data_IF_371204704950
#
_entry.id   IF_371204704950
#
_cell.length_a   1.000
_cell.length_b   1.000
_cell.length_c   1.000
_cell.angle_alpha   90.00
_cell.angle_beta   90.00
_cell.angle_gamma   90.00
#
_symmetry.space_group_name_H-M   'P 1'
#
loop_
_entity.id
_entity.type
_entity.pdbx_description
1 polymer ?
#
# COMPACT_ATOMS: atom_id res chain seq x y z
N UNK A 1 -14.01 14.47 -5.38
CA UNK A 1 -13.60 15.41 -3.77
C UNK A 1 -12.57 15.04 -3.97
N UNK A 2 -11.83 16.06 -3.58
CA UNK A 2 -10.25 15.82 -3.31
C UNK A 2 -10.24 15.16 -1.29
N UNK A 3 -9.46 14.29 -1.42
CA UNK A 3 -9.24 13.35 -0.30
C UNK A 3 -9.13 14.36 0.85
N UNK A 4 -9.47 13.26 2.11
CA UNK A 4 -9.24 14.37 3.38
C UNK A 4 -7.87 14.72 4.37
N UNK A 5 -7.79 15.44 4.37
CA UNK A 5 -6.29 15.85 4.37
C UNK A 5 -5.92 16.07 5.94
N UNK A 6 -5.05 14.89 6.82
CA UNK A 6 -4.77 15.11 8.06
C UNK A 6 -2.99 15.67 8.59
N UNK A 7 -3.21 16.76 8.90
CA UNK A 7 -1.61 17.16 9.25
C UNK A 7 -1.32 16.63 10.48
N UNK A 8 0.09 16.33 10.66
CA UNK A 8 0.54 15.86 11.90
C UNK A 8 1.95 15.96 12.61
N UNK A 9 2.09 16.41 13.66
CA UNK A 9 3.23 16.29 14.29
C UNK A 9 3.96 14.94 15.26
N UNK A 10 3.41 14.20 15.25
CA UNK A 10 3.32 12.66 16.01
C UNK A 10 3.03 11.85 14.42
N UNK A 11 3.77 12.24 13.66
CA UNK A 11 3.33 11.04 12.21
C UNK A 11 3.23 9.75 12.45
N UNK A 12 4.16 8.90 13.43
CA UNK A 12 4.19 7.70 13.69
C UNK A 12 2.84 7.61 14.34
N UNK A 13 2.87 7.71 15.04
CA UNK A 13 1.86 7.52 16.34
C UNK A 13 0.08 7.82 15.83
N UNK A 14 0.16 8.98 14.93
CA UNK A 14 -1.18 9.24 14.53
C UNK A 14 -1.90 8.40 13.44
N UNK A 15 -0.52 8.16 12.57
CA UNK A 15 -0.70 7.45 11.28
C UNK A 15 -1.00 5.75 12.04
N UNK A 16 -0.49 4.89 12.89
CA UNK A 16 -0.21 3.60 13.24
C UNK A 16 -1.96 3.73 14.24
N UNK A 17 -2.38 4.61 14.84
CA UNK A 17 -3.26 5.10 15.93
C UNK A 17 -4.54 4.65 14.61
N UNK A 18 -4.45 5.33 13.28
CA UNK A 18 -5.63 5.47 12.38
C UNK A 18 -5.81 4.43 11.66
N UNK A 19 -4.88 3.47 11.33
CA UNK A 19 -4.56 2.01 10.95
C UNK A 19 -5.36 1.07 12.07
N UNK A 20 -4.66 1.41 13.49
CA UNK A 20 -5.74 0.07 14.25
C UNK A 20 -6.85 0.77 14.56
N UNK A 21 -7.38 2.32 14.46
CA UNK A 21 -8.38 2.38 14.71
C UNK A 21 -9.30 1.51 13.54
N UNK A 22 -9.30 1.92 12.04
CA UNK A 22 -9.71 1.37 10.95
C UNK A 22 -9.51 -0.59 11.04
N UNK A 23 -8.48 -0.95 11.72
CA UNK A 23 -8.83 -2.17 12.02
C UNK A 23 -9.74 -2.73 12.63
N UNK A 24 -9.79 -2.16 13.79
CA UNK A 24 -11.05 -2.33 14.51
C UNK A 24 -12.59 -2.62 14.08
N UNK A 25 -12.54 -1.13 13.15
CA UNK A 25 -13.36 -1.09 12.41
C UNK A 25 -14.04 -2.20 11.73
N UNK A 26 -13.21 -2.79 11.06
CA UNK A 26 -13.18 -3.46 9.57
C UNK A 26 -13.43 -4.84 10.43
N UNK A 27 -12.78 -5.29 11.73
CA UNK A 27 -13.03 -6.60 12.56
C UNK A 27 -14.15 -6.44 13.10
N UNK A 28 -14.92 -5.53 13.49
CA UNK A 28 -16.15 -5.55 13.96
C UNK A 28 -17.63 -5.45 13.07
N UNK A 29 -17.21 -4.97 11.79
CA UNK A 29 -18.44 -5.37 11.47
C UNK A 29 -18.34 -6.54 10.38
N UNK A 30 -17.08 -6.75 9.98
CA UNK A 30 -16.68 -7.92 9.03
C UNK A 30 -15.90 -9.33 8.92
N UNK A 31 -15.70 -8.96 10.56
CA UNK A 31 -14.80 -10.46 11.30
C UNK A 31 -13.20 -10.50 10.65
N UNK A 32 -12.87 -9.50 9.77
CA UNK A 32 -11.98 -9.67 8.97
C UNK A 32 -11.36 -7.94 8.62
N UNK A 33 -10.10 -7.78 8.99
CA UNK A 33 -9.40 -6.39 8.45
C UNK A 33 -8.08 -6.92 6.93
N UNK A 34 -8.73 -6.18 5.74
CA UNK A 34 -7.68 -6.42 4.86
C UNK A 34 -6.76 -5.31 4.42
N UNK A 35 -5.50 -5.39 4.26
CA UNK A 35 -4.64 -4.33 4.07
C UNK A 35 -3.70 -4.68 3.12
N UNK A 36 -2.68 -3.73 2.23
CA UNK A 36 -2.31 -3.43 1.44
C UNK A 36 -0.95 -2.64 1.95
N UNK A 37 0.25 -2.88 2.37
CA UNK A 37 1.27 -2.09 2.83
C UNK A 37 1.86 -1.77 1.92
N UNK A 38 3.06 -0.66 2.49
CA UNK A 38 2.88 0.48 1.28
C UNK A 38 4.81 -0.10 1.85
N UNK A 39 6.39 -0.03 0.77
CA UNK A 39 7.35 0.09 1.30
C UNK A 39 8.08 1.60 1.71
N UNK A 40 9.07 1.74 1.78
CA UNK A 40 10.05 3.04 2.55
C UNK A 40 10.08 3.24 3.70
N UNK A 41 10.74 4.29 3.89
CA UNK A 41 11.19 4.79 5.07
C UNK A 41 9.90 5.20 5.40
N UNK A 42 9.01 6.05 4.97
CA UNK A 42 8.12 6.83 5.47
C UNK A 42 6.86 5.63 6.21
N UNK A 43 6.48 4.40 5.86
CA UNK A 43 5.84 3.39 6.72
C UNK A 43 6.71 2.95 7.69
N UNK A 44 7.46 2.55 7.72
CA UNK A 44 8.82 1.91 8.38
C UNK A 44 8.37 2.18 10.02
N UNK A 45 8.42 3.59 10.75
CA UNK A 45 8.15 4.16 11.79
C UNK A 45 6.86 3.61 12.04
N UNK A 46 6.09 3.73 11.39
CA UNK A 46 4.07 3.56 11.57
C UNK A 46 4.41 1.89 12.03
N UNK A 47 4.93 1.31 11.18
CA UNK A 47 4.99 -0.20 11.40
C UNK A 47 5.24 -0.47 13.05
N UNK A 48 6.35 -0.14 13.10
CA UNK A 48 6.97 -0.44 14.36
C UNK A 48 5.99 0.21 15.55
N UNK A 49 5.55 1.16 15.51
CA UNK A 49 4.47 1.77 16.08
C UNK A 49 3.33 0.76 16.29
N UNK A 50 3.04 0.35 15.29
CA UNK A 50 1.85 -0.44 15.30
C UNK A 50 2.09 -1.66 15.98
N UNK A 51 2.99 -2.24 15.77
CA UNK A 51 3.66 -3.36 16.57
C UNK A 51 3.68 -3.30 18.00
N UNK A 52 3.64 -2.12 18.15
CA UNK A 52 3.80 -1.35 19.77
C UNK A 52 2.59 -1.48 20.39
N UNK A 53 1.48 -0.71 19.73
CA UNK A 53 0.39 -0.04 20.06
C UNK A 53 -0.89 -1.37 19.73
N UNK A 54 -0.46 -2.18 18.76
CA UNK A 54 -1.65 -3.12 18.09
C UNK A 54 -1.41 -4.33 18.17
N UNK A 55 -0.89 -4.80 19.83
CA UNK A 55 -0.81 -6.26 20.16
C UNK A 55 -1.88 -7.41 20.28
N UNK A 56 -3.01 -6.69 20.72
CA UNK A 56 -4.43 -6.94 20.66
C UNK A 56 -5.11 -6.87 19.24
N UNK A 57 -4.45 -6.58 18.52
CA UNK A 57 -4.95 -6.70 16.93
C UNK A 57 -4.97 -8.59 16.72
N UNK A 58 -6.25 -9.07 16.39
CA UNK A 58 -6.51 -10.77 15.61
C UNK A 58 -5.98 -10.98 14.74
N UNK A 59 -4.12 -10.70 14.67
CA UNK A 59 -3.64 -11.00 13.30
C UNK A 59 -4.05 -12.07 12.82
N UNK A 60 -4.51 -13.14 13.54
CA UNK A 60 -5.15 -14.48 12.36
C UNK A 60 -6.26 -14.42 11.65
N UNK A 61 -7.11 -12.87 11.54
CA UNK A 61 -8.30 -12.15 11.15
C UNK A 61 -8.06 -11.13 10.74
N UNK A 62 -6.46 -10.55 10.44
CA UNK A 62 -5.89 -9.99 9.43
C UNK A 62 -4.91 -10.50 7.97
N UNK A 63 -5.66 -10.09 6.77
CA UNK A 63 -4.84 -10.50 6.02
C UNK A 63 -4.32 -9.26 5.04
N UNK A 64 -3.03 -9.31 5.37
CA UNK A 64 -2.11 -8.67 4.78
C UNK A 64 -1.33 -8.75 3.58
N UNK A 65 -1.63 -7.53 2.30
CA UNK A 65 -0.84 -7.94 1.40
C UNK A 65 0.29 -6.61 0.87
N UNK A 66 0.36 -6.42 -0.46
CA UNK A 66 1.50 -5.70 -1.05
C UNK A 66 1.20 -5.11 -2.00
N UNK A 67 1.15 -3.59 -1.84
CA UNK A 67 0.83 -2.21 -2.98
C UNK A 67 1.66 -2.68 -3.95
N UNK A 68 2.89 -2.75 -3.89
CA UNK A 68 4.31 -3.16 -4.77
C UNK A 68 5.29 -3.58 -4.25
N UNK A 69 6.45 -4.29 -4.74
CA UNK A 69 7.52 -4.57 -4.47
C UNK A 69 8.57 -4.94 -5.87
N UNK A 70 9.64 -4.66 -4.93
CA UNK A 70 10.98 -4.93 -5.88
C UNK A 70 11.49 -6.43 -6.36
N UNK A 71 11.77 -6.17 -7.34
CA UNK A 71 12.01 -7.55 -7.88
C UNK A 71 13.57 -7.69 -7.43
N UNK A 72 13.57 -8.24 -6.05
CA UNK A 72 14.96 -8.88 -5.36
C UNK A 72 14.37 -9.88 -4.40
N UNK A 73 15.27 -10.58 -4.01
CA UNK A 73 15.14 -11.57 -2.80
C UNK A 73 14.67 -10.75 -1.65
N UNK A 74 13.86 -11.72 -0.92
CA UNK A 74 12.98 -11.73 -0.04
C UNK A 74 13.73 -11.18 1.07
N UNK A 75 15.28 -11.25 1.20
CA UNK A 75 16.12 -11.09 1.84
C UNK A 75 16.80 -9.95 2.06
N UNK A 76 17.24 -9.48 0.58
CA UNK A 76 17.20 -8.11 0.04
C UNK A 76 17.19 -6.96 1.07
N UNK A 77 18.01 -5.76 1.25
CA UNK A 77 17.57 -4.43 1.83
C UNK A 77 16.35 -3.60 1.14
N UNK A 78 16.42 -3.77 -0.32
CA UNK A 78 15.72 -3.21 -0.69
C UNK A 78 13.43 -3.85 -0.85
N UNK A 79 14.09 -4.91 -0.40
CA UNK A 79 12.71 -5.72 -0.26
C UNK A 79 11.52 -5.20 1.03
N UNK A 80 10.61 -4.54 0.36
CA UNK A 80 9.57 -4.29 1.32
C UNK A 80 8.78 -5.02 2.20
N UNK A 81 8.05 -6.69 1.60
CA UNK A 81 8.56 -7.73 2.42
C UNK A 81 9.65 -7.59 3.82
N UNK A 82 10.87 -7.94 3.74
CA UNK A 82 12.06 -7.26 4.83
C UNK A 82 11.84 -6.23 5.16
N UNK A 83 11.57 -5.27 5.39
CA UNK A 83 11.16 -4.05 5.71
C UNK A 83 9.71 -4.24 6.99
N UNK A 84 8.79 -4.88 6.42
CA UNK A 84 7.67 -5.53 6.61
C UNK A 84 8.04 -6.04 7.92
N UNK A 85 8.56 -7.67 7.67
CA UNK A 85 8.78 -8.31 8.77
C UNK A 85 10.27 -7.76 9.73
N UNK A 86 10.31 -7.00 9.91
CA UNK A 86 11.56 -6.26 10.55
C UNK A 86 10.56 -5.27 11.57
N UNK A 87 10.03 -4.72 11.10
CA UNK A 87 9.06 -3.62 11.35
C UNK A 87 7.90 -3.83 12.10
N UNK A 88 7.31 -4.69 11.62
CA UNK A 88 5.87 -5.08 12.43
C UNK A 88 5.69 -6.81 12.45
N UNK A 89 6.20 -7.79 11.08
CA UNK A 89 5.65 -8.80 11.30
C UNK A 89 6.25 -9.75 12.62
N UNK A 90 7.67 -9.56 12.54
CA UNK A 90 8.33 -10.63 13.63
C UNK A 90 8.26 -9.25 15.27
N UNK A 91 8.01 -8.06 15.51
CA UNK A 91 7.62 -7.51 16.81
C UNK A 91 6.01 -7.98 16.83
N UNK A 92 5.26 -7.66 16.10
CA UNK A 92 3.92 -7.93 16.37
C UNK A 92 3.44 -9.92 16.71
N UNK A 93 4.05 -10.87 16.22
CA UNK A 93 3.99 -12.24 16.32
C UNK A 93 2.82 -12.18 15.22
N UNK A 94 3.10 -11.59 13.79
CA UNK A 94 2.41 -12.27 12.92
C UNK A 94 1.81 -13.61 12.51
N UNK A 95 1.30 -14.27 11.97
CA UNK A 95 1.13 -14.70 11.51
C UNK A 95 1.24 -15.63 10.09
N UNK A 96 2.28 -16.31 9.62
CA UNK A 96 2.47 -16.80 8.25
C UNK A 96 1.42 -16.31 7.22
N UNK A 97 0.35 -17.02 7.56
CA UNK A 97 -0.81 -17.26 6.58
C UNK A 97 -1.84 -16.25 6.80
N UNK A 98 -1.40 -15.21 7.22
CA UNK A 98 -1.85 -13.79 7.43
C UNK A 98 -0.76 -13.25 6.31
N UNK A 99 -0.43 -13.39 5.64
CA UNK A 99 0.78 -12.56 5.04
C UNK A 99 1.00 -13.03 3.72
N UNK A 100 0.48 -12.53 2.17
CA UNK A 100 0.74 -12.49 1.07
C UNK A 100 1.84 -11.59 0.56
N UNK A 101 3.10 -12.01 0.61
CA UNK A 101 4.30 -11.39 -0.19
C UNK A 101 4.04 -11.48 -1.70
N UNK A 102 4.44 -10.55 -2.07
CA UNK A 102 5.44 -10.66 -3.61
C UNK A 102 5.95 -11.82 -4.19
N UNK A 103 6.27 -12.49 -5.03
CA UNK A 103 7.84 -13.00 -4.63
C UNK A 103 8.75 -11.81 -5.72
N UNK A 104 9.32 -11.08 -5.14
CA UNK A 104 10.69 -10.37 -5.79
C UNK A 104 11.93 -11.25 -6.88
N UNK A 105 11.79 -11.98 -6.02
CA UNK A 105 12.99 -13.00 -5.91
C UNK A 105 12.87 -14.07 -8.04
N UNK A 106 11.95 -13.76 -8.58
CA UNK A 106 11.54 -14.81 -9.66
C UNK A 106 11.45 -13.79 -10.90
N UNK A 107 10.70 -14.44 -11.65
CA UNK A 107 10.83 -13.96 -13.45
C UNK A 107 9.39 -12.47 -12.91
N UNK A 108 9.64 -10.90 -13.13
CA UNK A 108 8.89 -10.30 -12.86
C UNK A 108 6.82 -10.65 -13.50
N UNK A 109 6.93 -10.98 -15.00
CA UNK A 109 5.85 -11.50 -15.66
C UNK A 109 5.24 -12.75 -14.54
N UNK A 110 5.89 -13.64 -14.42
CA UNK A 110 5.60 -14.69 -13.46
C UNK A 110 4.98 -13.95 -12.04
N UNK A 111 6.13 -13.11 -11.36
CA UNK A 111 5.54 -13.29 -10.22
C UNK A 111 3.97 -12.33 -10.02
N UNK A 112 4.12 -11.24 -11.05
CA UNK A 112 3.14 -10.73 -11.45
C UNK A 112 1.36 -11.68 -11.58
N UNK A 113 1.38 -12.12 -12.27
CA UNK A 113 0.81 -13.12 -12.43
C UNK A 113 0.39 -13.86 -11.26
N UNK A 114 1.30 -14.68 -10.88
CA UNK A 114 0.48 -15.31 -9.21
C UNK A 114 0.18 -14.39 -8.66
N UNK A 115 0.63 -13.26 -8.24
CA UNK A 115 -0.18 -12.15 -6.55
C UNK A 115 -1.44 -11.83 -8.07
N UNK A 116 -1.31 -11.80 -9.14
CA UNK A 116 -3.13 -11.60 -9.59
C UNK A 116 -3.89 -13.13 -9.45
N UNK A 117 -3.57 -13.69 -9.35
CA UNK A 117 -4.06 -15.11 -9.67
C UNK A 117 -4.49 -14.98 -7.84
N UNK A 118 -3.49 -15.05 -6.90
CA UNK A 118 -3.82 -15.11 -5.73
C UNK A 118 -4.81 -14.17 -4.76
N UNK A 119 -5.00 -13.10 -5.51
CA UNK A 119 -6.10 -12.06 -5.13
C UNK A 119 -7.44 -11.92 -5.32
N UNK A 120 -7.24 -12.99 -7.07
CA UNK A 120 -8.75 -12.71 -7.87
C UNK A 120 -9.14 -13.83 -7.12
N UNK A 121 -8.09 -15.14 -5.94
CA UNK A 121 -9.09 -16.24 -5.59
C UNK A 121 -9.49 -16.03 -4.34
N UNK A 122 -8.94 -14.83 -3.89
CA UNK A 122 -8.82 -14.05 -2.57
C UNK A 122 -10.72 -13.52 -2.70
N UNK A 123 -10.86 -12.45 -4.12
CA UNK A 123 -11.96 -12.26 -4.17
C UNK A 123 -12.92 -13.23 -4.71
N UNK A 124 -13.01 -13.97 -5.26
CA UNK A 124 -13.71 -15.25 -5.43
C UNK A 124 -14.46 -16.08 -4.44
N UNK A 125 -13.08 -16.30 -3.42
CA UNK A 125 -13.99 -17.24 -1.98
C UNK A 125 -14.68 -15.93 -1.04
N UNK A 126 -14.78 -14.89 -1.57
CA UNK A 126 -15.84 -14.26 -1.06
C UNK A 126 -16.75 -13.54 -1.43
N UNK A 127 -17.28 -13.67 -2.69
CA UNK A 127 -17.94 -13.68 -3.70
C UNK A 127 -18.00 -11.96 -4.39
N UNK A 128 -16.46 -11.45 -3.71
CA UNK A 128 -16.22 -10.13 -5.15
C UNK A 128 -16.04 -10.54 -6.11
N UNK A 129 -15.80 -9.56 -6.88
CA UNK A 129 -15.63 -8.92 -8.63
C UNK A 129 -14.14 -9.13 -8.91
N UNK A 130 -14.15 -7.87 -7.71
CA UNK A 130 -12.33 -7.61 -7.71
C UNK A 130 -12.37 -7.59 -5.69
N UNK A 131 -11.24 -8.03 -5.23
CA UNK A 131 -10.56 -8.19 -4.20
C UNK A 131 -10.66 -6.71 -3.60
N UNK A 132 -11.36 -6.65 -2.29
CA UNK A 132 -11.44 -5.28 -1.92
C UNK A 132 -10.69 -5.33 -0.22
N UNK A 133 -9.84 -4.93 -0.44
CA UNK A 133 -9.22 -4.00 0.66
C UNK A 133 -9.84 -3.16 1.51
N UNK A 134 -10.00 -3.48 2.77
CA UNK A 134 -10.16 -2.48 3.90
C UNK A 134 -9.45 -1.12 3.67
N UNK A 135 -7.82 -1.30 3.38
CA UNK A 135 -7.15 -0.04 3.46
C UNK A 135 -6.22 -0.41 2.60
N UNK A 136 -5.92 0.35 1.97
CA UNK A 136 -4.36 0.14 0.87
C UNK A 136 -3.61 1.72 2.10
N UNK A 137 -2.53 1.12 2.42
CA UNK A 137 -1.56 2.42 2.90
C UNK A 137 -0.29 2.49 0.83
N UNK A 138 -0.20 3.70 1.01
CA UNK A 138 0.19 4.31 -0.09
C UNK A 138 1.54 5.39 0.22
N UNK A 139 2.87 5.35 -0.35
CA UNK A 139 3.64 6.23 -0.50
C UNK A 139 3.31 7.54 -1.49
N UNK A 140 4.33 8.89 -1.13
CA UNK A 140 4.29 9.67 -2.21
C UNK A 140 6.20 9.86 -2.74
N UNK A 141 6.30 9.47 -4.05
CA UNK A 141 7.91 9.73 -4.55
C UNK A 141 7.85 11.02 -5.09
N UNK A 142 9.03 11.82 -5.29
CA UNK A 142 9.72 12.65 -5.37
C UNK A 142 8.79 13.12 -7.05
N UNK A 143 8.98 12.29 -7.98
CA UNK A 143 8.23 12.32 -9.12
C UNK A 143 6.68 12.20 -8.96
N UNK A 144 6.04 12.38 -8.02
CA UNK A 144 4.56 12.12 -8.02
C UNK A 144 4.27 10.14 -7.91
N UNK A 145 5.40 9.51 -8.47
CA UNK A 145 4.62 8.45 -8.23
C UNK A 145 4.41 7.76 -6.74
N UNK A 146 3.17 6.50 -6.91
CA UNK A 146 2.86 6.32 -6.07
C UNK A 146 2.56 4.79 -5.71
N UNK A 147 2.86 3.01 -4.89
CA UNK A 147 3.06 2.07 -5.37
C UNK A 147 4.37 2.34 -6.63
N UNK A 148 4.37 1.43 -7.50
CA UNK A 148 5.59 1.05 -8.48
C UNK A 148 4.90 1.68 -9.76
N UNK A 149 3.70 2.79 -9.48
CA UNK A 149 3.26 3.13 -10.57
C UNK A 149 3.90 4.70 -10.94
N UNK A 150 4.81 4.52 -12.11
CA UNK A 150 6.05 5.60 -12.20
C UNK A 150 5.32 6.78 -13.72
N UNK A 151 5.44 8.07 -13.33
CA UNK A 151 5.17 9.03 -14.69
C UNK A 151 5.96 7.98 -15.97
N UNK A 152 5.04 8.35 -17.26
CA UNK A 152 5.52 7.45 -18.55
C UNK A 152 5.77 5.99 -18.79
N UNK A 153 5.51 5.40 -17.30
CA UNK A 153 5.13 3.83 -17.40
C UNK A 153 4.02 3.22 -18.03
N UNK A 154 4.20 2.12 -18.87
CA UNK A 154 2.96 1.04 -19.38
C UNK A 154 2.07 1.06 -17.95
N UNK A 155 2.46 0.65 -16.25
CA UNK A 155 1.40 0.54 -16.28
C UNK A 155 0.58 1.38 -15.69
N UNK A 156 1.09 2.95 -16.44
CA UNK A 156 -0.31 4.04 -16.19
C UNK A 156 -1.75 3.80 -16.88
N UNK A 157 -1.51 2.79 -17.77
CA UNK A 157 -2.44 2.69 -18.65
C UNK A 157 -3.20 1.71 -18.75
N UNK A 158 -2.66 0.60 -17.70
CA UNK A 158 -3.22 -0.49 -16.89
C UNK A 158 -5.01 -0.76 -16.50
N UNK A 159 -5.92 -0.90 -17.03
CA UNK A 159 -7.58 -0.48 -16.69
C UNK A 159 -8.01 -2.23 -16.62
N UNK A 160 -7.94 -3.07 -16.42
CA UNK A 160 -8.17 -4.29 -16.53
C UNK A 160 -7.63 -5.51 -15.38
N UNK A 161 -6.14 -5.47 -15.39
CA UNK A 161 -5.20 -6.03 -14.43
C UNK A 161 -5.53 -5.94 -13.02
N UNK A 162 -5.07 -6.29 -12.01
CA UNK A 162 -5.07 -5.86 -10.96
C UNK A 162 -3.39 -5.42 -10.42
N UNK A 163 -2.60 -6.51 -10.55
CA UNK A 163 -1.42 -6.34 -10.42
C UNK A 163 -0.81 -6.68 -11.76
N UNK A 164 0.73 -5.87 -12.36
CA UNK A 164 1.09 -6.29 -13.24
C UNK A 164 2.85 -5.80 -12.67
N UNK A 165 3.84 -6.43 -13.79
CA UNK A 165 5.45 -6.07 -13.61
C UNK A 165 5.48 -4.97 -14.71
N UNK A 166 6.14 -3.79 -13.97
CA UNK A 166 6.60 -2.68 -14.25
C UNK A 166 8.06 -2.31 -14.37
N UNK A 167 8.24 -2.29 -15.84
CA UNK A 167 9.71 -1.81 -15.61
C UNK A 167 9.83 0.14 -15.94
N UNK A 168 10.89 -0.25 -14.60
CA UNK A 168 11.09 1.70 -14.38
C UNK A 168 12.50 1.83 -15.12
N UNK A 169 12.32 2.63 -16.56
CA UNK A 169 13.68 3.07 -17.22
C UNK A 169 14.79 3.83 -16.49
N UNK A 170 14.12 4.61 -15.37
CA UNK A 170 14.79 5.56 -14.93
C UNK A 170 16.24 5.08 -13.91
N UNK A 171 15.05 3.62 -13.39
CA UNK A 171 15.99 3.17 -12.29
C UNK A 171 16.09 2.13 -12.77
N UNK A 172 16.24 1.38 -14.05
CA UNK A 172 16.17 0.03 -14.78
C UNK A 172 16.72 -0.71 -14.14
N UNK A 173 15.16 -1.15 -13.40
CA UNK A 173 14.92 -1.86 -12.86
C UNK A 173 13.22 -2.40 -12.87
N UNK A 174 12.66 -3.91 -12.75
CA UNK A 174 11.53 -4.36 -12.32
C UNK A 174 11.02 -3.95 -11.04
N UNK A 175 9.68 -3.80 -11.25
CA UNK A 175 8.63 -3.57 -10.13
C UNK A 175 7.99 -4.49 -10.47
N UNK A 176 6.89 -5.40 -9.27
CA UNK A 176 5.90 -5.54 -9.05
C UNK A 176 4.62 -4.33 -8.65
N UNK A 177 3.42 -4.11 -8.93
CA UNK A 177 2.63 -3.14 -8.62
C UNK A 177 1.24 -3.25 -8.78
N UNK A 178 0.54 -3.17 -7.91
CA UNK A 178 -1.04 -2.65 -8.00
C UNK A 178 -0.75 -1.90 -8.59
N UNK A 179 -2.24 -1.78 -9.72
CA UNK A 179 -2.78 -0.88 -10.46
C UNK A 179 -4.10 0.08 -10.13
N UNK A 180 -4.12 1.34 -10.84
CA UNK A 180 -5.24 1.77 -10.48
C UNK A 180 -6.99 1.18 -10.55
N UNK A 181 -7.08 0.12 -10.92
CA UNK A 181 -8.52 -0.38 -10.88
C UNK A 181 -7.76 -0.91 -9.66
N UNK A 182 -7.53 -1.88 -9.08
CA UNK A 182 -7.38 -2.35 -7.79
C UNK A 182 -7.23 -1.59 -6.52
N UNK A 183 -6.48 -0.54 -6.72
CA UNK A 183 -6.33 0.66 -5.74
C UNK A 183 -7.50 1.34 -5.52
N UNK A 184 -8.19 2.08 -6.36
CA UNK A 184 -9.18 2.61 -6.54
C UNK A 184 -10.66 1.94 -6.12
N UNK A 185 -10.66 0.59 -6.04
CA UNK A 185 -11.39 -0.28 -5.45
C UNK A 185 -11.65 -0.75 -4.03
N UNK A 186 -10.68 -0.26 -3.43
CA UNK A 186 -10.40 -0.25 -2.06
C UNK A 186 -11.57 0.65 -1.19
N UNK A 187 -11.62 0.36 0.09
CA UNK A 187 -12.76 0.91 0.88
C UNK A 187 -11.80 2.35 1.17
N UNK A 188 -10.61 2.37 1.65
CA UNK A 188 -9.99 3.29 2.17
C UNK A 188 -8.65 2.97 1.13
N UNK A 189 -8.30 4.26 0.82
CA UNK A 189 -7.15 5.12 0.69
C UNK A 189 -6.19 5.95 1.36
N UNK A 190 -5.05 5.03 2.19
CA UNK A 190 -4.23 6.43 2.67
C UNK A 190 -3.02 6.52 2.58
N UNK A 191 -2.93 8.01 1.83
CA UNK A 191 -1.33 8.39 1.58
C UNK A 191 -0.79 8.80 2.85
N UNK A 192 0.68 7.48 3.34
CA UNK A 192 2.08 7.90 4.21
C UNK A 192 2.50 9.31 3.73
N UNK A 193 2.61 10.52 3.86
CA UNK A 193 4.01 11.50 3.65
C UNK A 193 4.42 12.11 4.63
N UNK A 194 5.73 11.59 4.78
CA UNK A 194 6.26 12.86 5.74
C UNK A 194 6.71 14.12 5.52
N UNK A 195 7.46 14.77 6.65
CA UNK A 195 7.54 16.11 6.37
C UNK A 195 8.52 16.65 5.66
N UNK A 196 9.60 15.47 5.19
CA UNK A 196 10.40 16.00 3.98
C UNK A 196 10.46 16.27 2.70
N UNK A 197 8.82 15.75 2.36
CA UNK A 197 8.26 16.35 1.04
C UNK A 197 7.74 17.16 0.66
N UNK A 198 8.02 17.82 -0.36
CA UNK A 198 7.95 19.50 -0.91
C UNK A 198 6.62 19.52 -1.30
N UNK A 199 6.18 20.45 -0.20
CA UNK A 199 4.89 20.91 -0.50
C UNK A 199 4.12 21.38 -1.86
N UNK A 200 4.70 22.00 -2.81
CA UNK A 200 4.59 22.27 -4.04
C UNK A 200 4.02 21.04 -4.80
N UNK A 201 4.55 20.19 -4.36
CA UNK A 201 4.46 18.45 -4.92
C UNK A 201 2.96 17.99 -4.38
N UNK A 202 3.42 18.27 -3.02
CA UNK A 202 1.94 17.58 -2.23
C UNK A 202 0.80 18.54 -2.60
N UNK A 203 0.75 20.07 -3.05
CA UNK A 203 -0.27 20.50 -3.34
C UNK A 203 -0.66 20.57 -5.36
N UNK A 204 0.28 20.06 -6.08
CA UNK A 204 0.09 19.94 -7.76
C UNK A 204 -0.94 18.24 -7.51
N UNK A 205 -0.43 17.52 -6.74
CA UNK A 205 -1.20 15.87 -6.50
C UNK A 205 -2.17 16.01 -6.10
N UNK A 206 -2.71 16.72 -4.51
CA UNK A 206 -4.00 16.78 -4.44
C UNK A 206 -4.92 17.98 -4.81
N UNK A 207 -4.42 18.76 -5.80
CA UNK A 207 -5.13 19.51 -6.72
C UNK A 207 -5.41 18.65 -7.93
N UNK A 208 -4.94 17.55 -8.29
CA UNK A 208 -5.40 17.15 -9.24
C UNK A 208 -4.43 16.77 -10.74
N UNK A 209 -3.11 17.23 -10.14
CA UNK A 209 -2.69 17.24 -11.40
C UNK A 209 -2.15 15.94 -12.28
N UNK A 210 -2.58 16.01 -14.16
CA UNK A 210 -2.27 14.24 -14.35
C UNK A 210 -1.05 14.01 -14.42
N UNK A 211 -0.36 15.09 -14.21
CA UNK A 211 1.27 14.53 -14.55
C UNK A 211 1.51 13.78 -13.39
N UNK A 212 1.35 13.59 -12.22
CA UNK A 212 1.46 13.01 -11.36
C UNK A 212 0.67 11.78 -10.98
N UNK A 213 1.72 10.41 -11.36
CA UNK A 213 0.41 9.49 -10.59
C UNK A 213 -0.46 9.23 -9.51
N UNK A 214 0.00 9.29 -8.33
CA UNK A 214 -0.89 9.64 -7.30
C UNK A 214 -2.14 10.29 -7.41
N UNK A 215 -2.16 11.39 -8.22
CA UNK A 215 -3.26 12.60 -8.36
C UNK A 215 -4.49 11.37 -8.53
N UNK A 216 -3.51 10.32 -10.28
CA UNK A 216 -4.77 9.40 -10.04
C UNK A 216 -5.29 8.24 -9.16
N UNK A 217 -5.23 8.49 -7.85
CA UNK A 217 -5.91 7.48 -6.94
C UNK A 217 -6.92 8.06 -6.43
N UNK A 218 -7.80 7.86 -6.91
CA UNK A 218 -9.75 8.56 -6.27
C UNK A 218 -10.90 7.72 -6.53
N UNK A 219 -10.86 6.39 -5.33
CA UNK A 219 -11.31 5.62 -5.15
C UNK A 219 -13.07 6.03 -4.60
N UNK A 220 -13.81 6.43 -6.04
CA UNK A 220 -15.06 6.66 -6.14
C UNK A 220 -15.68 6.41 -5.28
N UNK A 221 -15.70 4.97 -4.87
CA UNK A 221 -16.98 4.45 -3.77
C UNK A 221 -15.86 4.01 -1.97
N UNK A 222 -14.90 4.57 -2.07
CA UNK A 222 -14.31 4.49 -1.16
C UNK A 222 -13.93 6.11 -0.02
N UNK A 223 -12.77 5.69 0.28
CA UNK A 223 -12.14 7.13 1.01
C UNK A 223 -11.05 6.99 0.68
N UNK A 224 -10.54 8.22 0.76
CA UNK A 224 -9.05 8.58 0.48
C UNK A 224 -8.88 10.10 1.53
N UNK A 225 -7.37 9.12 2.25
CA UNK A 225 -7.11 10.23 3.47
C UNK A 225 -5.52 10.97 3.08
N UNK A 226 -4.83 11.61 3.41
CA UNK A 226 -3.61 12.14 3.25
C UNK A 226 -3.43 12.69 4.49
N UNK A 227 -2.01 11.52 5.16
CA UNK A 227 -1.45 11.75 6.07
C UNK A 227 -0.25 12.56 6.09
N UNK A 228 0.26 14.06 6.28
CA UNK A 228 1.04 14.36 5.92
C UNK A 228 2.05 14.88 7.35
N UNK A 229 3.51 14.32 7.50
CA UNK A 229 3.94 14.70 8.74
C UNK A 229 4.45 16.37 8.37
N UNK A 230 4.57 16.96 9.74
CA UNK A 230 5.00 18.28 10.49
C UNK A 230 6.42 18.32 10.92
N UNK A 231 6.89 19.56 10.71
CA UNK A 231 8.57 19.32 11.32
C UNK A 231 7.52 19.46 13.07
#
# INVERSE_FOLDING_TARGET
MSGEVVRTKNFAADAANFIVDLAHKALAERNEFRIALSGGNTPRPVYSEIARIGRDLPWERTLITFGDERCVPPDDAQSNFRMAREALFVPASVPEKSIMRMRGEIDPAIAAQQYQDDVDLLATQRGEQIYRHDLILLGLGDDGHTASLFPGTAALNEATRRVVANFVSKLNAWRLTFTFPLINHARHVCFLVNASKQAKLIERVIGGDPQFPASRVNPTAGKLTWILGEP
#
